data_IF_848359181989
#
_entry.id   IF_848359181989
#
_cell.length_a   1.000
_cell.length_b   1.000
_cell.length_c   1.000
_cell.angle_alpha   90.00
_cell.angle_beta   90.00
_cell.angle_gamma   90.00
#
_symmetry.space_group_name_H-M   'P 1'
#
loop_
_entity.id
_entity.type
_entity.pdbx_description
1 polymer ?
#
# COMPACT_ATOMS: atom_id res chain seq x y z
N UNK A 1 2.81 -7.23 -24.51
CA UNK A 1 1.69 -6.41 -25.89
C UNK A 1 1.42 -4.68 -25.15
N UNK A 2 1.95 -4.44 -24.82
CA UNK A 2 2.49 -3.00 -23.70
C UNK A 2 1.39 -2.05 -24.05
N UNK A 3 -0.12 -2.51 -23.00
CA UNK A 3 -1.57 -1.20 -22.88
C UNK A 3 -0.43 0.01 -21.57
N UNK A 4 -0.38 1.59 -22.47
CA UNK A 4 -0.65 2.05 -21.43
C UNK A 4 -1.00 1.81 -19.72
N UNK A 5 -1.87 0.92 -19.34
CA UNK A 5 -2.09 0.28 -17.80
C UNK A 5 -1.02 -0.39 -17.93
N UNK A 6 0.10 -1.52 -18.41
CA UNK A 6 0.55 -1.55 -18.13
C UNK A 6 2.16 -0.60 -17.19
N UNK A 7 1.69 0.37 -17.68
CA UNK A 7 3.19 1.77 -17.43
C UNK A 7 2.96 2.19 -16.30
N UNK A 8 1.62 1.95 -15.92
CA UNK A 8 1.43 2.76 -14.53
C UNK A 8 1.87 2.17 -13.46
N UNK A 9 1.92 0.14 -13.73
CA UNK A 9 2.50 -0.08 -11.88
C UNK A 9 4.46 -0.10 -12.57
N UNK A 10 4.84 -0.58 -14.07
CA UNK A 10 5.98 -0.54 -14.51
C UNK A 10 6.42 1.30 -14.05
N UNK A 11 6.11 1.99 -14.05
CA UNK A 11 6.48 3.49 -13.38
C UNK A 11 6.62 3.67 -12.40
N UNK A 12 5.34 2.78 -11.18
CA UNK A 12 5.57 2.78 -9.87
C UNK A 12 6.65 2.47 -9.20
N UNK A 13 7.22 1.24 -9.92
CA UNK A 13 7.73 0.25 -9.20
C UNK A 13 9.36 1.11 -9.43
N UNK A 14 9.56 1.16 -10.70
CA UNK A 14 10.69 2.22 -11.72
C UNK A 14 11.50 3.12 -10.57
N UNK A 15 9.98 4.24 -9.80
CA UNK A 15 10.11 5.58 -8.83
C UNK A 15 10.30 4.81 -7.87
N UNK A 16 11.31 3.40 -7.48
CA UNK A 16 11.21 2.65 -6.33
C UNK A 16 10.14 2.55 -5.30
N UNK A 17 8.91 2.82 -6.07
CA UNK A 17 7.65 2.48 -4.82
C UNK A 17 7.58 1.07 -4.68
N UNK A 18 7.61 0.72 -3.45
CA UNK A 18 7.55 -1.18 -2.43
C UNK A 18 6.35 -1.30 -2.56
N UNK A 19 5.30 -0.54 -2.65
CA UNK A 19 4.05 -0.73 -1.31
C UNK A 19 3.12 0.89 -1.84
N UNK A 20 1.61 0.33 -1.93
CA UNK A 20 0.77 1.55 -2.20
C UNK A 20 -0.44 1.07 -1.62
N UNK A 21 -0.81 1.87 -0.72
CA UNK A 21 -2.15 1.98 0.69
C UNK A 21 -3.14 2.97 -0.34
N UNK A 22 -4.47 1.86 -0.84
CA UNK A 22 -5.91 3.08 -1.16
C UNK A 22 -7.17 2.16 0.15
N UNK A 23 -7.63 3.08 -0.60
CA UNK A 23 -9.44 2.96 -0.16
C UNK A 23 -10.11 1.28 -0.97
N UNK A 24 -9.66 1.13 -2.20
CA UNK A 24 -10.11 0.82 -3.13
C UNK A 24 -8.86 0.52 -4.30
N UNK A 25 -9.03 -0.34 -4.99
CA UNK A 25 -8.30 -0.58 -6.34
C UNK A 25 -9.19 -1.20 -7.69
N UNK A 26 -8.87 -0.84 -8.48
CA UNK A 26 -9.18 -1.38 -9.74
C UNK A 26 -8.83 -2.65 -10.06
N UNK A 27 -9.48 -3.62 -10.22
CA UNK A 27 -9.19 -5.21 -10.37
C UNK A 27 -8.24 -5.45 -11.45
N UNK A 28 -7.60 -4.84 -12.95
CA UNK A 28 -6.42 -4.87 -13.47
C UNK A 28 -5.25 -4.37 -13.14
N UNK A 29 -5.91 -2.93 -12.40
CA UNK A 29 -4.87 -1.85 -12.04
C UNK A 29 -4.03 -2.64 -10.90
N UNK A 30 -4.63 -3.84 -10.08
CA UNK A 30 -4.31 -4.56 -8.85
C UNK A 30 -2.86 -5.42 -9.25
N UNK A 31 -3.72 -6.49 -10.29
CA UNK A 31 -2.35 -7.20 -10.77
C UNK A 31 -1.64 -6.91 -11.43
N UNK A 32 -1.75 -6.13 -11.73
CA UNK A 32 -0.09 -5.04 -12.72
C UNK A 32 0.38 -4.94 -11.23
N UNK A 33 0.31 -4.25 -10.37
CA UNK A 33 0.98 -3.95 -8.92
C UNK A 33 1.30 -5.56 -9.07
N UNK A 34 0.88 -5.99 -8.28
CA UNK A 34 1.15 -7.75 -8.19
C UNK A 34 2.61 -8.20 -8.74
N UNK A 35 2.03 -8.25 -10.16
CA UNK A 35 2.67 -8.68 -11.34
C UNK A 35 4.35 -7.91 -11.63
N UNK A 36 4.26 -6.70 -10.47
CA UNK A 36 5.47 -5.64 -10.72
C UNK A 36 6.19 -5.82 -9.49
N UNK A 37 5.48 -6.71 -8.49
CA UNK A 37 6.47 -7.06 -6.97
C UNK A 37 6.03 -5.22 -6.41
N UNK A 38 5.03 -4.20 -6.68
CA UNK A 38 4.74 -3.58 -6.08
C UNK A 38 3.04 -4.14 -5.06
N UNK A 39 3.68 -4.20 -3.53
CA UNK A 39 2.47 -4.73 -2.81
C UNK A 39 1.33 -3.60 -3.10
N UNK A 40 0.21 -4.06 -2.88
CA UNK A 40 -1.13 -3.41 -2.64
C UNK A 40 -1.72 -3.65 -1.68
N UNK A 41 -1.74 -2.60 -0.74
CA UNK A 41 -2.39 -2.48 0.52
C UNK A 41 -3.77 -2.10 0.70
N UNK A 42 -4.60 -2.11 1.10
CA UNK A 42 -5.86 -1.33 1.45
C UNK A 42 -6.44 -1.25 2.64
N UNK A 43 -7.26 -0.91 2.92
CA UNK A 43 -7.75 0.18 4.32
C UNK A 43 -9.26 -0.77 4.39
N UNK A 44 -8.99 -1.21 5.87
CA UNK A 44 -10.03 -1.73 6.24
C UNK A 44 -11.58 -1.01 5.83
N UNK A 45 -12.56 -1.64 5.83
CA UNK A 45 -13.86 -1.01 5.87
C UNK A 45 -14.15 0.05 6.74
N UNK A 46 -14.53 0.93 5.91
CA UNK A 46 -14.66 2.86 7.17
C UNK A 46 -13.44 3.53 7.18
N UNK A 47 -12.03 3.21 7.08
CA UNK A 47 -10.41 3.62 7.42
C UNK A 47 -10.30 3.82 6.00
N UNK A 48 -9.56 5.07 5.51
CA UNK A 48 -8.83 6.09 4.93
C UNK A 48 -7.71 6.92 5.79
N UNK A 49 -6.61 7.39 4.52
CA UNK A 49 -5.91 8.47 5.19
C UNK A 49 -6.22 9.78 5.91
N UNK A 50 -7.75 9.73 5.35
CA UNK A 50 -8.91 10.93 6.11
C UNK A 50 -8.93 10.91 7.81
N UNK A 51 -9.26 9.93 7.25
CA UNK A 51 -10.39 9.45 8.52
C UNK A 51 -9.45 8.78 9.96
N UNK A 52 -7.80 8.25 9.23
CA UNK A 52 -6.84 8.03 10.18
C UNK A 52 -6.18 9.25 10.59
N UNK A 53 -6.70 10.30 10.30
CA UNK A 53 -5.83 12.02 9.89
C UNK A 53 -3.60 11.65 9.22
N UNK A 54 -3.50 10.83 8.36
CA UNK A 54 -2.72 10.56 8.12
C UNK A 54 -1.85 11.57 6.58
N UNK A 55 -0.93 12.51 7.09
CA UNK A 55 -0.18 13.73 6.46
C UNK A 55 0.11 13.40 4.79
N UNK A 56 0.64 11.90 5.01
CA UNK A 56 2.15 11.53 3.93
C UNK A 56 2.88 11.83 4.19
N UNK A 57 3.40 12.52 5.70
CA UNK A 57 4.73 13.22 5.79
C UNK A 57 5.18 12.38 6.79
N UNK A 58 4.48 10.59 7.07
CA UNK A 58 4.86 9.96 8.18
C UNK A 58 5.86 8.98 7.39
N UNK A 59 6.83 8.05 8.33
CA UNK A 59 7.25 6.83 7.53
C UNK A 59 6.63 5.49 7.97
N UNK A 60 6.14 4.92 6.99
CA UNK A 60 5.32 3.49 7.64
C UNK A 60 6.33 2.40 7.32
N UNK A 61 6.28 1.62 8.11
CA UNK A 61 6.69 0.39 8.59
C UNK A 61 5.33 -0.70 8.19
N UNK A 62 5.90 -1.32 7.27
CA UNK A 62 4.64 -2.70 6.71
C UNK A 62 5.13 -3.83 7.45
N UNK A 63 4.45 -4.14 8.45
CA UNK A 63 4.76 -5.73 8.95
C UNK A 63 4.05 -7.03 8.20
N UNK A 64 5.14 -7.26 7.37
CA UNK A 64 5.30 -8.70 6.28
C UNK A 64 5.97 -9.47 7.12
N UNK A 65 4.95 -10.73 7.08
CA UNK A 65 5.77 -12.06 7.77
C UNK A 65 5.99 -13.44 6.64
N UNK A 66 7.03 -14.12 6.89
CA UNK A 66 7.15 -14.99 5.71
C UNK A 66 6.14 -16.20 5.17
N UNK A 67 5.13 -16.20 6.17
CA UNK A 67 4.01 -16.87 5.78
C UNK A 67 2.51 -16.33 4.95
N UNK A 68 2.84 -15.25 4.28
CA UNK A 68 2.01 -14.75 3.98
C UNK A 68 0.73 -15.58 3.19
N UNK A 69 -0.28 -14.94 3.66
CA UNK A 69 -2.11 -15.57 2.89
C UNK A 69 -2.93 -14.76 1.95
N UNK A 70 -2.90 -15.10 0.69
CA UNK A 70 -3.69 -14.09 -0.21
C UNK A 70 -4.90 -13.55 1.10
N UNK A 71 -5.01 -12.38 0.68
CA UNK A 71 -6.06 -11.24 1.65
C UNK A 71 -5.50 -11.61 2.76
N UNK A 72 -4.83 -11.86 3.57
CA UNK A 72 -4.24 -11.16 5.07
C UNK A 72 -3.81 -10.05 5.33
N UNK A 73 -4.42 -9.76 6.51
CA UNK A 73 -4.89 -8.39 7.17
C UNK A 73 -3.21 -8.21 7.33
N UNK A 74 -2.69 -7.01 7.02
CA UNK A 74 -0.97 -6.55 7.56
C UNK A 74 -1.44 -5.44 8.60
N UNK A 75 -0.22 -5.49 9.52
CA UNK A 75 0.16 -4.28 10.17
C UNK A 75 0.74 -3.21 9.73
N UNK A 76 0.18 -1.78 9.81
CA UNK A 76 0.98 -1.03 8.98
C UNK A 76 1.16 0.46 9.78
N UNK A 77 2.14 0.70 10.44
CA UNK A 77 2.45 1.78 11.27
C UNK A 77 3.51 2.81 10.89
N UNK A 78 2.40 4.14 11.09
CA UNK A 78 2.89 5.17 10.37
C UNK A 78 3.54 6.08 11.72
N UNK A 79 4.68 6.28 11.50
CA UNK A 79 5.66 7.31 12.47
C UNK A 79 5.71 8.36 12.00
N UNK A 80 5.18 9.61 12.57
CA UNK A 80 5.35 11.19 12.43
C UNK A 80 6.77 11.63 12.91
N UNK A 81 7.22 12.15 12.47
CA UNK A 81 8.63 13.61 12.75
C UNK A 81 8.22 13.84 13.91
N UNK A 82 7.31 13.64 14.44
CA UNK A 82 7.15 14.69 16.00
C UNK A 82 7.28 13.31 17.29
N UNK A 83 7.64 12.02 16.31
CA UNK A 83 7.53 10.47 17.87
C UNK A 83 6.04 9.69 17.90
N UNK A 84 4.87 10.82 17.19
CA UNK A 84 3.77 9.49 17.13
C UNK A 84 3.59 8.75 16.45
N UNK A 85 3.17 8.03 16.73
CA UNK A 85 2.69 6.64 16.49
C UNK A 85 0.99 6.16 15.97
N UNK A 86 1.03 5.95 14.68
CA UNK A 86 -0.21 5.41 14.56
C UNK A 86 -0.04 3.98 13.95
N UNK A 87 -1.14 3.16 14.57
CA UNK A 87 -0.85 1.83 13.73
C UNK A 87 -2.12 1.05 13.15
N UNK A 88 -2.42 0.66 12.23
CA UNK A 88 -3.92 0.58 11.42
C UNK A 88 -3.25 -0.99 11.08
N UNK A 89 -4.26 -1.46 9.81
CA UNK A 89 -4.50 -2.77 9.66
C UNK A 89 -4.95 -2.20 8.05
N UNK A 90 -4.38 -3.05 7.17
CA UNK A 90 -4.53 -2.90 5.82
C UNK A 90 -4.15 -3.94 4.81
#
# INVERSE_FOLDING_TARGET
TGSSRDWAAKGTYLLGVRAVIAQSFERIHRSNLVGMGVLPLQFKEGDSAASLGLSGHETFDIKIDKNLKPQQDVTVIANDKAGKELQFTA
#
